data_IF_137639132664
#
_entry.id   IF_137639132664
#
_cell.length_a   1.000
_cell.length_b   1.000
_cell.length_c   1.000
_cell.angle_alpha   90.00
_cell.angle_beta   90.00
_cell.angle_gamma   90.00
#
_symmetry.space_group_name_H-M   'P 1'
#
loop_
_entity.id
_entity.type
_entity.pdbx_description
1 polymer ?
#
# COMPACT_ATOMS: atom_id res chain seq x y z
N UNK A 1 -6.52 -25.62 -24.87
CA UNK A 1 -6.99 -24.59 -23.61
C UNK A 1 -6.65 -25.01 -22.33
N UNK A 2 -4.96 -25.08 -21.57
CA UNK A 2 -4.59 -25.40 -20.77
C UNK A 2 -5.04 -24.00 -19.81
N UNK A 3 -5.88 -24.33 -18.93
CA UNK A 3 -5.93 -23.72 -17.62
C UNK A 3 -4.34 -23.61 -16.76
N UNK A 4 -3.48 -22.48 -16.71
CA UNK A 4 -2.34 -22.48 -16.16
C UNK A 4 -2.84 -22.39 -14.61
N UNK A 5 -2.55 -23.42 -13.75
CA UNK A 5 -2.32 -22.89 -12.72
C UNK A 5 -1.78 -22.13 -11.88
N UNK A 6 -2.36 -21.11 -11.54
CA UNK A 6 -1.31 -20.15 -10.66
C UNK A 6 -1.57 -20.53 -9.33
N UNK A 7 -0.22 -20.90 -8.67
CA UNK A 7 -0.10 -21.26 -7.36
C UNK A 7 0.18 -20.05 -6.47
N UNK A 8 -1.20 -19.26 -6.59
CA UNK A 8 -2.02 -18.11 -5.95
C UNK A 8 -2.90 -18.45 -5.47
N UNK A 9 -3.71 -18.45 -4.08
CA UNK A 9 -5.12 -18.55 -3.83
C UNK A 9 -5.79 -18.12 -4.21
N UNK A 10 -6.97 -19.31 -5.28
CA UNK A 10 -8.07 -18.66 -5.59
C UNK A 10 -8.87 -19.21 -4.45
N UNK A 11 -8.97 -18.13 -3.81
CA UNK A 11 -9.61 -17.86 -2.56
C UNK A 11 -11.26 -18.38 -3.36
N UNK A 12 -11.89 -19.41 -2.59
CA UNK A 12 -13.18 -19.95 -3.08
C UNK A 12 -13.84 -19.01 -2.94
N UNK A 13 -14.84 -19.02 -4.16
CA UNK A 13 -16.60 -17.90 -3.75
C UNK A 13 -16.72 -17.64 -2.58
N UNK A 14 -16.51 -18.20 -1.28
CA UNK A 14 -17.25 -18.35 -0.01
C UNK A 14 -16.10 -17.26 0.65
N UNK A 15 -14.58 -17.50 0.42
CA UNK A 15 -13.26 -16.44 0.64
C UNK A 15 -13.31 -14.98 -0.21
N UNK A 16 -13.87 -14.83 -1.21
CA UNK A 16 -13.34 -13.64 -2.30
C UNK A 16 -14.21 -12.45 -1.44
N UNK A 17 -15.72 -12.51 -1.12
CA UNK A 17 -16.30 -11.58 -0.52
C UNK A 17 -15.99 -10.67 0.40
N UNK A 18 -14.82 -12.05 1.55
CA UNK A 18 -14.08 -11.46 2.74
C UNK A 18 -13.04 -10.41 2.19
N UNK A 19 -12.59 -11.17 1.17
CA UNK A 19 -11.30 -10.50 0.38
C UNK A 19 -11.48 -9.56 0.29
N UNK A 20 -12.54 -9.30 -0.76
CA UNK A 20 -12.98 -7.90 -1.02
C UNK A 20 -13.16 -7.16 -0.17
N UNK A 21 -13.76 -7.33 1.09
CA UNK A 21 -13.89 -6.67 2.42
C UNK A 21 -12.53 -5.92 2.91
N UNK A 22 -12.20 -6.93 3.38
CA UNK A 22 -10.97 -6.76 3.76
C UNK A 22 -10.19 -5.84 3.10
N UNK A 23 -10.34 -5.86 1.55
CA UNK A 23 -9.12 -5.12 0.59
C UNK A 23 -10.12 -3.68 0.65
N UNK A 24 -10.78 -3.30 0.69
CA UNK A 24 -11.94 -2.01 0.84
C UNK A 24 -11.35 -1.49 1.89
N UNK A 25 -11.09 -2.25 2.90
CA UNK A 25 -10.96 -1.71 4.40
C UNK A 25 -9.21 -1.01 4.56
N UNK A 26 -8.60 -1.93 3.51
CA UNK A 26 -7.17 -1.19 3.52
C UNK A 26 -7.32 -0.13 2.63
N UNK A 27 -8.30 -0.17 1.64
CA UNK A 27 -7.89 1.05 0.56
C UNK A 27 -8.47 2.59 1.32
N UNK A 28 -9.54 1.92 2.44
CA UNK A 28 -10.21 2.68 2.79
C UNK A 28 -9.02 3.83 4.30
N UNK A 29 -8.74 3.05 4.36
CA UNK A 29 -7.51 3.07 5.47
C UNK A 29 -6.55 4.00 4.74
N UNK A 30 -5.78 3.71 3.72
CA UNK A 30 -4.77 4.30 3.34
C UNK A 30 -5.30 5.84 2.74
N UNK A 31 -6.52 5.97 2.14
CA UNK A 31 -7.10 6.72 2.20
C UNK A 31 -7.18 7.94 3.14
N UNK A 32 -7.51 7.79 4.61
CA UNK A 32 -7.24 8.21 5.40
C UNK A 32 -6.13 8.78 5.99
N UNK A 33 -4.78 7.41 5.64
CA UNK A 33 -3.75 8.13 6.37
C UNK A 33 -3.14 8.93 4.90
N UNK A 34 -3.61 9.11 3.98
CA UNK A 34 -3.20 10.18 2.69
C UNK A 34 -3.75 11.42 2.69
N UNK A 35 -4.87 11.47 3.59
CA UNK A 35 -5.93 12.54 3.50
C UNK A 35 -6.09 12.84 2.16
N UNK A 36 -6.57 12.23 1.56
CA UNK A 36 -6.96 12.22 -0.07
C UNK A 36 -8.35 13.27 0.23
N UNK A 37 -8.73 14.18 -0.69
CA UNK A 37 -9.87 14.72 -0.59
C UNK A 37 -10.78 14.61 -1.73
N UNK A 38 -11.69 14.89 -2.15
CA UNK A 38 -12.53 14.39 -2.72
C UNK A 38 -11.95 14.55 -4.54
N UNK A 39 -12.21 13.40 -4.73
CA UNK A 39 -11.69 13.93 -6.85
C UNK A 39 -10.28 13.60 -7.00
N UNK A 40 -9.41 13.32 -5.99
CA UNK A 40 -8.38 13.16 -6.35
C UNK A 40 -7.62 11.59 -6.41
N UNK A 41 -6.84 11.40 -7.56
CA UNK A 41 -6.29 10.21 -7.48
C UNK A 41 -5.26 9.30 -6.35
N UNK A 42 -5.37 8.90 -5.54
CA UNK A 42 -4.94 8.09 -4.74
C UNK A 42 -3.46 7.39 -5.19
N UNK A 43 -3.55 7.17 -6.39
CA UNK A 43 -2.10 6.67 -6.73
C UNK A 43 -1.25 7.99 -6.76
N UNK A 44 -2.04 9.44 -7.44
CA UNK A 44 -1.05 10.52 -8.12
C UNK A 44 -0.19 10.80 -6.26
N UNK A 45 -1.26 11.16 -5.32
CA UNK A 45 -0.90 11.62 -4.19
C UNK A 45 -0.01 10.13 -3.29
N UNK A 46 0.24 9.26 -3.21
CA UNK A 46 1.07 8.61 -3.19
C UNK A 46 2.32 8.47 -3.34
N UNK A 47 2.04 8.18 -5.22
CA UNK A 47 3.54 8.89 -5.83
C UNK A 47 4.32 10.10 -5.42
N UNK A 48 3.36 11.40 -5.15
CA UNK A 48 4.53 12.45 -4.92
C UNK A 48 4.63 12.09 -3.03
N UNK A 49 3.98 11.77 -2.50
CA UNK A 49 4.10 11.21 -1.12
C UNK A 49 5.85 11.05 -0.73
N UNK A 50 5.93 10.01 -1.97
CA UNK A 50 7.32 8.59 -1.59
C UNK A 50 7.92 9.57 -2.39
N UNK A 51 8.22 10.19 -3.25
CA UNK A 51 9.13 10.94 -4.54
C UNK A 51 9.26 12.54 -3.89
N UNK A 52 8.60 13.16 -2.84
CA UNK A 52 9.10 14.60 -2.66
C UNK A 52 9.72 14.77 -1.49
N UNK A 53 8.86 15.65 -0.57
CA UNK A 53 9.84 15.73 0.89
C UNK A 53 9.64 14.88 1.44
N UNK A 54 10.96 14.95 2.06
CA UNK A 54 12.13 14.21 3.28
C UNK A 54 11.92 12.57 2.44
N UNK A 55 13.55 12.91 1.32
CA UNK A 55 13.29 11.49 0.16
C UNK A 55 14.80 12.22 -0.43
N UNK A 56 15.83 11.48 -0.19
CA UNK A 56 17.20 11.95 -1.38
C UNK A 56 17.12 11.31 -2.15
N UNK A 57 17.35 12.36 -3.31
CA UNK A 57 17.55 11.74 -4.34
C UNK A 57 18.60 10.21 -4.87
N UNK A 58 18.08 9.73 -5.87
CA UNK A 58 18.90 8.23 -6.26
C UNK A 58 18.44 7.12 -5.23
N UNK A 59 17.96 7.21 -3.95
CA UNK A 59 17.54 6.32 -2.55
C UNK A 59 16.38 6.14 -2.76
N UNK A 60 16.06 4.97 -2.30
CA UNK A 60 14.86 4.15 -1.62
C UNK A 60 14.75 4.09 -0.10
N UNK A 61 13.84 4.66 0.67
CA UNK A 61 13.54 4.69 1.39
C UNK A 61 12.60 3.18 1.88
N UNK A 62 12.96 2.35 2.85
CA UNK A 62 12.47 0.78 3.05
C UNK A 62 12.58 1.04 4.63
N UNK A 63 11.29 1.29 5.26
CA UNK A 63 10.80 0.46 6.69
C UNK A 63 10.97 -0.56 6.70
N UNK A 64 12.28 -1.69 7.74
CA UNK A 64 12.07 -3.04 7.89
C UNK A 64 11.50 -3.35 8.96
N UNK A 65 12.01 -2.34 10.27
CA UNK A 65 10.65 -2.87 11.64
C UNK A 65 10.10 -1.47 11.82
N UNK A 66 9.48 -1.30 12.85
CA UNK A 66 8.35 -0.33 13.44
C UNK A 66 9.28 1.28 13.53
N UNK A 67 10.49 1.35 13.89
CA UNK A 67 11.31 2.29 14.10
C UNK A 67 12.69 2.34 13.07
N UNK A 68 12.85 0.66 12.21
CA UNK A 68 14.20 0.99 11.59
C UNK A 68 13.79 1.29 9.79
N UNK A 69 14.55 1.98 9.16
CA UNK A 69 15.19 2.12 7.75
C UNK A 69 15.81 1.76 6.90
N UNK A 70 15.90 1.29 6.28
CA UNK A 70 17.46 1.15 5.38
C UNK A 70 17.10 1.64 4.10
N UNK A 71 18.29 1.90 3.40
CA UNK A 71 18.63 3.22 2.16
C UNK A 71 19.04 2.03 1.17
N UNK A 72 18.04 2.50 0.16
CA UNK A 72 18.96 1.68 -1.36
C UNK A 72 19.21 2.26 -2.34
N UNK A 73 20.04 2.04 -3.30
CA UNK A 73 20.01 3.09 -4.21
C UNK A 73 19.01 2.48 -5.06
N UNK A 74 18.06 3.43 -5.86
CA UNK A 74 17.00 3.61 -6.63
C UNK A 74 16.43 4.54 -7.41
N UNK A 75 15.82 4.17 -8.51
CA UNK A 75 15.13 5.48 -9.03
C UNK A 75 13.83 5.87 -8.58
N UNK A 76 12.91 6.94 -8.59
CA UNK A 76 11.83 7.64 -8.28
C UNK A 76 11.01 6.64 -8.33
N UNK A 77 10.61 6.10 -9.76
CA UNK A 77 9.30 5.05 -9.78
C UNK A 77 9.89 3.89 -8.82
N UNK A 78 11.20 3.21 -8.60
CA UNK A 78 11.01 2.47 -7.40
C UNK A 78 10.52 2.73 -6.60
N UNK A 79 10.71 4.10 -5.64
CA UNK A 79 10.37 4.11 -4.62
C UNK A 79 9.33 4.34 -4.24
N UNK A 80 8.58 4.98 -5.38
CA UNK A 80 6.85 5.68 -5.36
C UNK A 80 6.42 3.69 -5.16
N UNK A 81 6.66 2.98 -5.85
CA UNK A 81 6.18 1.59 -6.33
C UNK A 81 6.40 1.12 -4.56
N UNK A 82 7.73 0.94 -3.87
CA UNK A 82 8.05 0.40 -2.76
C UNK A 82 6.98 1.24 -1.49
N UNK A 83 7.01 2.57 -1.70
CA UNK A 83 5.97 3.29 -0.79
C UNK A 83 4.74 3.06 -0.77
N UNK A 84 4.32 2.74 -2.15
CA UNK A 84 2.57 2.43 -2.30
C UNK A 84 2.80 0.77 -1.59
N UNK A 85 3.59 0.14 -1.85
CA UNK A 85 3.73 -1.49 -1.23
C UNK A 85 3.49 -1.50 0.82
N UNK A 86 4.33 -0.28 0.65
CA UNK A 86 4.66 -0.21 2.56
C UNK A 86 3.77 0.53 2.70
N UNK A 87 2.91 1.44 2.53
CA UNK A 87 1.70 1.47 3.08
C UNK A 87 0.27 0.96 3.05
N UNK A 88 0.60 0.17 2.07
CA UNK A 88 -0.63 -1.08 1.82
C UNK A 88 -0.03 -2.18 3.02
N UNK A 89 0.91 -2.66 2.86
CA UNK A 89 1.38 -3.26 3.81
C UNK A 89 0.88 -3.20 4.75
N UNK A 90 1.49 -1.93 5.74
CA UNK A 90 0.69 -0.98 7.19
C UNK A 90 -0.75 -1.48 7.29
N UNK A 91 -1.05 -0.98 6.20
CA UNK A 91 -2.86 -1.32 6.29
C UNK A 91 -3.27 -2.79 6.28
N UNK A 92 -2.67 -3.46 6.19
CA UNK A 92 -3.09 -5.08 5.89
C UNK A 92 -2.72 -5.86 7.44
N UNK A 93 -1.48 -4.74 8.16
CA UNK A 93 -0.93 -5.24 9.43
C UNK A 93 -1.88 -4.94 10.05
N UNK A 94 -2.62 -3.58 10.35
CA UNK A 94 -2.85 -2.62 11.48
C UNK A 94 -4.25 -2.19 10.61
N UNK A 95 -5.11 -2.99 10.29
CA UNK A 95 -7.02 -2.77 9.71
C UNK A 95 -7.72 -3.40 10.65
N UNK A 96 -7.03 -4.37 11.74
CA UNK A 96 -8.64 -4.54 12.72
C UNK A 96 -8.47 -3.31 14.07
N UNK A 97 -7.48 -2.81 13.78
CA UNK A 97 -7.26 -1.47 15.29
C UNK A 97 -7.46 -0.79 14.57
N UNK A 98 -8.27 0.01 13.44
CA UNK A 98 -8.64 1.02 12.75
C UNK A 98 -9.55 1.78 13.57
N UNK A 99 -8.99 2.99 13.96
CA UNK A 99 -10.32 3.45 14.74
C UNK A 99 -11.63 4.28 12.89
N UNK A 100 -13.12 3.16 13.83
CA UNK A 100 -14.03 3.47 12.99
C UNK A 100 -14.27 4.87 13.14
N UNK A 101 -14.80 5.51 10.91
CA UNK A 101 -14.91 6.31 11.33
C UNK A 101 -16.01 6.87 12.31
N UNK A 102 -15.66 8.46 12.51
CA UNK A 102 -16.65 8.99 13.81
C UNK A 102 -18.35 8.72 13.24
#
# INVERSE_FOLDING_TARGET
NKLRIIEGLILLIHTFFKDVIYLENCVNYVKRLTTLSSGQSLLIVIKRRFTSVNQEPGQVKVQVTEDEFIYRQGTPEEQADLGYRQIYAFAMRYWPDMPKKP
#
